data_IF_699104703183
#
_entry.id   IF_699104703183
#
_cell.length_a   1.000
_cell.length_b   1.000
_cell.length_c   1.000
_cell.angle_alpha   90.00
_cell.angle_beta   90.00
_cell.angle_gamma   90.00
#
_symmetry.space_group_name_H-M   'P 1'
#
loop_
_entity.id
_entity.type
_entity.pdbx_description
1 polymer ?
#
# COMPACT_ATOMS: atom_id res chain seq x y z
N UNK A 1 -0.18 18.06 -11.21
CA UNK A 1 0.70 17.37 -12.21
C UNK A 1 1.10 16.36 -10.94
N UNK A 2 1.74 16.05 -9.41
CA UNK A 2 2.40 15.03 -8.82
C UNK A 2 1.49 14.19 -8.82
N UNK A 3 0.02 13.87 -9.33
CA UNK A 3 -0.84 12.79 -9.37
C UNK A 3 -0.99 11.69 -10.68
N UNK A 4 -0.56 13.02 -12.05
CA UNK A 4 -0.40 12.38 -12.87
C UNK A 4 0.93 12.05 -13.09
N UNK A 5 1.73 12.20 -13.04
CA UNK A 5 3.21 11.45 -12.06
C UNK A 5 3.18 9.99 -11.78
N UNK A 6 2.52 10.04 -10.91
CA UNK A 6 2.30 8.97 -10.20
C UNK A 6 1.50 7.82 -10.79
N UNK A 7 0.76 7.98 -11.47
CA UNK A 7 -0.17 7.27 -12.03
C UNK A 7 0.47 6.85 -13.59
N UNK A 8 1.37 7.89 -14.36
CA UNK A 8 2.29 7.29 -15.41
C UNK A 8 3.46 6.62 -15.18
N UNK A 9 4.07 6.63 -13.88
CA UNK A 9 5.23 5.69 -13.36
C UNK A 9 4.06 4.37 -12.63
N UNK A 10 3.18 4.63 -12.53
CA UNK A 10 2.59 2.68 -12.38
C UNK A 10 1.91 2.04 -13.97
N UNK A 11 1.45 2.28 -14.47
CA UNK A 11 1.60 2.14 -15.79
C UNK A 11 2.79 1.47 -16.41
N UNK A 12 3.70 2.88 -16.75
CA UNK A 12 5.03 2.09 -17.12
C UNK A 12 5.32 0.50 -16.28
N UNK A 13 5.29 1.01 -15.10
CA UNK A 13 5.77 -0.67 -14.00
C UNK A 13 5.36 -1.23 -14.36
N UNK A 14 3.75 -1.26 -14.77
CA UNK A 14 2.96 -2.57 -15.12
C UNK A 14 3.27 -2.93 -16.61
N UNK A 15 3.52 -2.24 -17.63
CA UNK A 15 3.96 -2.51 -18.83
C UNK A 15 5.09 -3.23 -18.65
N UNK A 16 5.86 -2.64 -18.27
CA UNK A 16 7.59 -3.21 -18.30
C UNK A 16 7.46 -4.65 -17.13
N UNK A 17 6.49 -4.54 -16.85
CA UNK A 17 6.24 -6.13 -15.76
C UNK A 17 6.06 -7.28 -16.39
N UNK A 18 4.56 -6.66 -17.36
CA UNK A 18 3.85 -7.47 -18.09
C UNK A 18 4.82 -7.98 -19.54
N UNK A 19 5.93 -7.18 -19.62
CA UNK A 19 6.88 -7.25 -20.75
C UNK A 19 8.20 -7.84 -20.57
N UNK A 20 8.26 -8.03 -19.06
CA UNK A 20 9.30 -8.46 -18.27
C UNK A 20 8.90 -9.46 -17.48
N UNK A 21 9.10 -10.87 -17.60
CA UNK A 21 8.46 -11.87 -16.95
C UNK A 21 9.59 -12.38 -15.63
N UNK A 22 10.51 -11.70 -15.99
CA UNK A 22 11.91 -12.06 -14.81
C UNK A 22 11.97 -10.43 -13.50
N UNK A 23 12.23 -11.33 -12.31
CA UNK A 23 12.58 -10.31 -11.46
C UNK A 23 13.41 -9.28 -11.96
N UNK A 24 13.25 -8.04 -11.48
CA UNK A 24 14.68 -6.97 -12.04
C UNK A 24 14.37 -5.65 -10.81
N UNK A 25 15.67 -5.24 -10.78
CA UNK A 25 16.08 -4.83 -9.47
C UNK A 25 15.36 -3.30 -9.86
N UNK A 26 15.19 -2.54 -11.07
CA UNK A 26 14.70 -1.38 -11.44
C UNK A 26 13.69 -1.31 -11.70
N UNK A 27 12.67 -2.39 -12.28
CA UNK A 27 10.70 -1.96 -11.88
C UNK A 27 10.62 -2.34 -10.46
N UNK A 28 11.02 -3.51 -9.89
CA UNK A 28 10.57 -4.15 -8.55
C UNK A 28 11.40 -3.27 -7.36
N UNK A 29 12.38 -3.32 -7.62
CA UNK A 29 12.99 -2.27 -6.67
C UNK A 29 12.70 -1.03 -6.50
N UNK A 30 13.07 -0.22 -7.54
CA UNK A 30 13.66 1.56 -8.00
C UNK A 30 11.87 1.58 -8.20
N UNK A 31 10.94 1.52 -9.04
CA UNK A 31 10.02 2.46 -9.61
C UNK A 31 8.87 1.84 -8.86
N UNK A 32 8.58 0.68 -8.42
CA UNK A 32 7.49 0.08 -7.37
C UNK A 32 7.74 1.22 -6.06
N UNK A 33 8.89 0.81 -5.32
CA UNK A 33 8.68 2.02 -3.87
C UNK A 33 8.98 3.26 -4.01
N UNK A 34 9.54 3.69 -5.73
CA UNK A 34 9.50 5.41 -5.87
C UNK A 34 8.09 5.35 -5.74
N UNK A 35 7.07 4.73 -6.75
CA UNK A 35 5.92 5.23 -6.50
C UNK A 35 5.14 5.10 -5.35
N UNK A 36 5.26 3.73 -4.46
CA UNK A 36 5.24 4.26 -2.82
C UNK A 36 5.56 5.44 -2.19
N UNK A 37 6.31 5.75 -1.93
CA UNK A 37 6.80 7.20 -2.13
C UNK A 37 6.16 8.75 -1.63
N UNK A 38 6.05 8.20 -3.15
CA UNK A 38 5.66 9.35 -3.79
C UNK A 38 3.81 9.53 -3.91
N UNK A 39 3.47 8.19 -3.41
CA UNK A 39 1.85 8.09 -2.88
C UNK A 39 1.77 8.46 -1.39
N UNK A 40 2.85 8.37 -0.85
CA UNK A 40 2.98 8.88 0.79
C UNK A 40 3.00 10.59 0.57
N UNK A 41 3.83 11.04 -0.15
CA UNK A 41 3.97 12.58 -0.58
C UNK A 41 2.71 13.28 -1.02
N UNK A 42 2.06 12.67 -1.85
CA UNK A 42 0.64 12.98 -2.57
C UNK A 42 -0.21 12.82 -1.31
N UNK A 43 -0.51 12.05 -0.57
CA UNK A 43 -1.23 11.95 0.54
C UNK A 43 -0.60 13.01 1.74
N UNK A 44 0.33 13.62 2.10
CA UNK A 44 0.51 14.69 3.04
C UNK A 44 0.58 15.75 2.37
N UNK A 45 0.30 16.00 0.83
CA UNK A 45 0.22 17.15 0.14
C UNK A 45 -1.48 17.52 -0.10
N UNK A 46 -2.23 16.32 0.10
CA UNK A 46 -3.45 16.47 -0.47
C UNK A 46 -4.64 17.84 0.68
N UNK A 47 -4.88 18.32 -0.36
CA UNK A 47 -6.05 18.90 0.20
C UNK A 47 -7.18 18.38 0.38
N UNK A 48 -7.01 17.34 0.39
CA UNK A 48 -8.81 16.64 0.34
C UNK A 48 -9.08 15.84 2.12
N UNK A 49 -7.35 16.01 2.82
CA UNK A 49 -7.42 15.54 3.69
C UNK A 49 -7.62 17.03 5.15
N UNK A 50 -8.23 17.40 5.21
CA UNK A 50 -8.42 18.70 6.18
C UNK A 50 -8.39 18.44 7.57
N UNK A 51 -8.66 17.07 7.77
CA UNK A 51 -8.44 16.99 9.43
C UNK A 51 -6.94 16.16 9.36
N UNK A 52 -5.81 16.95 10.26
CA UNK A 52 -4.53 16.68 10.37
C UNK A 52 -4.14 15.14 10.93
N UNK A 53 -4.81 14.78 11.66
CA UNK A 53 -4.32 13.67 12.58
C UNK A 53 -5.14 12.52 11.00
N UNK A 54 -6.22 12.65 10.42
CA UNK A 54 -5.88 11.69 9.51
C UNK A 54 -5.18 11.64 8.40
N UNK A 55 -4.60 12.82 7.85
CA UNK A 55 -3.48 13.12 6.68
C UNK A 55 -2.05 12.45 7.51
N UNK A 56 -1.82 12.84 8.94
CA UNK A 56 -1.03 12.43 9.18
C UNK A 56 -0.68 10.68 9.47
N UNK A 57 -1.92 10.11 9.82
CA UNK A 57 -1.93 8.34 10.18
C UNK A 57 -2.15 7.99 8.78
N UNK A 58 -2.52 8.44 7.47
CA UNK A 58 -2.59 7.57 5.84
C UNK A 58 -1.27 8.35 5.62
N UNK A 59 -0.32 9.37 5.85
CA UNK A 59 0.81 9.66 5.45
C UNK A 59 1.62 8.59 5.82
N UNK A 60 1.65 8.33 7.46
CA UNK A 60 2.63 7.80 7.79
C UNK A 60 2.57 5.90 7.81
N UNK A 61 1.42 5.84 7.62
CA UNK A 61 0.69 4.06 7.07
C UNK A 61 1.40 3.99 5.72
N UNK A 62 1.25 4.68 4.41
CA UNK A 62 1.86 4.62 3.75
C UNK A 62 3.30 4.56 3.77
N UNK A 63 3.77 5.22 4.42
CA UNK A 63 5.14 5.55 4.68
C UNK A 63 5.98 4.33 5.09
N UNK A 64 5.55 3.74 5.69
CA UNK A 64 5.67 2.61 6.73
C UNK A 64 5.62 1.14 5.97
N UNK A 65 4.52 1.46 5.03
CA UNK A 65 4.09 0.34 4.22
C UNK A 65 5.23 0.12 2.69
N UNK A 66 5.35 1.31 2.25
CA UNK A 66 7.02 1.55 1.08
C UNK A 66 8.50 1.08 2.00
N UNK A 67 8.17 1.65 3.06
CA UNK A 67 9.47 1.32 3.97
C UNK A 67 9.61 -0.38 3.99
N UNK A 68 8.62 -0.90 4.17
CA UNK A 68 8.52 -2.59 4.76
C UNK A 68 8.85 -3.08 3.12
N UNK A 69 8.25 -2.91 2.41
CA UNK A 69 8.54 -3.01 0.97
C UNK A 69 9.91 -3.00 0.30
N UNK A 70 10.74 -1.70 0.45
CA UNK A 70 11.73 -1.59 -0.43
C UNK A 70 13.04 -2.66 0.70
N UNK A 71 12.46 -2.87 2.29
CA UNK A 71 13.46 -3.41 2.91
C UNK A 71 13.65 -5.58 2.13
N UNK A 72 11.98 -5.79 1.82
CA UNK A 72 12.03 -6.98 1.37
C UNK A 72 12.08 -6.81 0.15
N UNK A 73 12.65 -5.99 -0.40
CA UNK A 73 12.39 -6.02 -1.61
C UNK A 73 14.30 -6.24 -2.01
N UNK A 74 14.67 -5.42 -1.05
CA UNK A 74 16.44 -5.59 -1.40
C UNK A 74 16.73 -6.46 -0.63
N UNK A 75 16.33 -7.24 0.77
CA UNK A 75 16.79 -8.42 1.06
C UNK A 75 16.49 -9.37 -0.11
N UNK A 76 15.46 -9.61 -0.67
CA UNK A 76 15.46 -10.29 -2.10
C UNK A 76 16.15 -10.78 -3.03
N UNK A 77 17.14 -9.35 -3.31
CA UNK A 77 17.95 -8.86 -4.34
C UNK A 77 19.62 -9.08 -3.79
N UNK A 78 19.65 -9.14 -2.69
CA UNK A 78 20.54 -8.88 -1.86
C UNK A 78 21.18 -10.17 -0.61
N UNK A 79 20.71 -10.52 -0.17
CA UNK A 79 20.32 -11.70 0.81
C UNK A 79 20.98 -10.70 2.09
N UNK A 80 20.46 -9.79 2.47
CA UNK A 80 21.53 -8.52 3.54
C UNK A 80 20.87 -9.03 5.15
N UNK A 81 20.45 -10.09 5.28
CA UNK A 81 19.72 -10.95 6.46
C UNK A 81 19.06 -9.76 7.36
N UNK A 82 18.42 -8.82 6.50
CA UNK A 82 17.37 -8.11 7.41
C UNK A 82 16.41 -8.74 8.23
N UNK A 83 16.80 -8.59 9.30
CA UNK A 83 15.37 -9.40 10.19
C UNK A 83 14.05 -9.42 9.57
N UNK A 84 13.36 -10.20 9.66
CA UNK A 84 12.06 -10.35 8.79
C UNK A 84 11.05 -9.46 9.90
N UNK A 85 11.32 -9.73 11.46
CA UNK A 85 10.85 -8.97 12.20
C UNK A 85 10.35 -7.84 11.87
N UNK A 86 11.83 -6.67 11.39
CA UNK A 86 11.50 -5.82 11.16
C UNK A 86 10.58 -5.02 10.17
N UNK A 87 10.66 -6.12 9.22
CA UNK A 87 9.98 -5.75 7.60
C UNK A 87 8.57 -5.65 8.14
N UNK A 88 8.51 -7.09 8.95
CA UNK A 88 6.72 -7.44 9.79
C UNK A 88 6.41 -5.95 10.43
N UNK A 89 6.85 -5.76 11.45
CA UNK A 89 6.44 -4.27 11.94
C UNK A 89 6.23 -3.27 11.22
N UNK A 90 6.85 -2.97 10.29
CA UNK A 90 6.29 -1.94 9.19
C UNK A 90 5.07 -1.96 8.79
N UNK A 91 4.72 -3.51 8.25
CA UNK A 91 3.72 -3.81 7.90
C UNK A 91 2.02 -4.21 9.00
N UNK A 92 2.63 -4.60 10.13
CA UNK A 92 1.94 -4.81 11.03
C UNK A 92 1.10 -3.49 11.36
N UNK A 93 2.54 -2.54 11.82
CA UNK A 93 2.14 -0.51 11.96
C UNK A 93 1.21 -0.19 10.91
N UNK A 94 1.29 -0.48 9.60
CA UNK A 94 0.46 -0.17 9.08
C UNK A 94 -1.21 -0.02 8.70
N UNK A 95 -1.79 -1.13 9.03
CA UNK A 95 -2.30 -1.31 9.04
C UNK A 95 -3.45 -0.54 10.25
N UNK A 96 -3.24 -0.63 11.29
CA UNK A 96 -3.92 -0.01 12.31
C UNK A 96 -3.67 1.88 12.12
N UNK A 97 -2.73 2.39 11.85
CA UNK A 97 -2.74 3.45 11.52
C UNK A 97 -3.80 3.81 9.86
N UNK A 98 -3.92 3.14 9.04
CA UNK A 98 -4.75 3.42 7.65
C UNK A 98 -6.10 3.23 7.71
N UNK A 99 -6.23 2.13 9.36
CA UNK A 99 -7.80 2.26 9.61
C UNK A 99 -7.88 3.96 10.46
N UNK A 100 -7.28 4.41 11.35
CA UNK A 100 -7.42 5.02 12.35
C UNK A 100 -7.53 6.70 11.06
N UNK A 101 -6.53 6.83 10.29
CA UNK A 101 -6.45 7.71 9.41
C UNK A 101 -7.83 7.91 7.93
N UNK A 102 -8.46 6.29 7.56
CA UNK A 102 -9.64 6.40 7.36
C UNK A 102 -10.60 6.25 7.84
N UNK A 103 -10.80 6.19 9.32
CA UNK A 103 -11.72 6.41 9.68
C UNK A 103 -11.99 8.30 10.60
N UNK A 104 -10.81 8.64 10.50
CA UNK A 104 -11.10 9.74 10.82
C UNK A 104 -11.72 10.67 9.25
N UNK A 105 -10.67 10.56 8.51
CA UNK A 105 -11.27 11.25 7.40
C UNK A 105 -12.93 11.43 6.60
N UNK A 106 -12.98 9.82 7.00
CA UNK A 106 -14.51 9.74 6.60
C UNK A 106 -15.72 10.51 7.68
N UNK A 107 -14.78 10.38 9.39
CA UNK A 107 -15.81 10.88 10.07
C UNK A 107 -16.43 12.86 10.08
N UNK A 108 -14.82 13.35 9.47
CA UNK A 108 -14.78 14.32 9.02
C UNK A 108 -15.38 14.81 7.88
N UNK A 109 -15.88 14.10 6.91
CA UNK A 109 -16.21 14.43 5.33
C UNK A 109 -17.94 14.03 5.67
N UNK A 110 -18.51 12.91 6.47
CA UNK A 110 -19.48 12.68 6.37
C UNK A 110 -19.74 12.37 7.92
N UNK A 111 -21.36 11.91 8.62
CA UNK A 111 -21.54 11.55 9.16
C UNK A 111 -21.97 10.24 8.89
N UNK A 112 -20.92 9.31 8.91
CA UNK A 112 -20.81 7.76 8.44
C UNK A 112 -21.59 7.40 9.66
N UNK A 113 -22.91 6.83 9.80
CA UNK A 113 -23.49 5.79 10.38
C UNK A 113 -22.75 4.78 10.82
N UNK A 114 -22.43 3.67 11.72
CA UNK A 114 -21.86 2.46 12.08
C UNK A 114 -22.52 1.56 10.66
N UNK A 115 -23.43 1.56 10.27
CA UNK A 115 -24.05 0.42 9.37
C UNK A 115 -23.33 0.25 7.88
N UNK A 116 -23.16 1.67 7.50
CA UNK A 116 -21.83 2.41 6.21
C UNK A 116 -20.61 1.66 6.61
N UNK A 117 -20.19 1.93 7.75
CA UNK A 117 -18.37 1.09 7.90
C UNK A 117 -19.06 -0.19 8.20
N UNK A 118 -19.72 -0.67 8.65
CA UNK A 118 -19.85 -1.79 8.24
C UNK A 118 -19.82 -3.08 7.22
N UNK A 119 -20.69 -2.45 6.03
CA UNK A 119 -20.91 -2.86 5.15
C UNK A 119 -19.66 -2.79 4.38
N UNK A 120 -19.15 -1.28 4.39
CA UNK A 120 -17.46 -1.37 3.67
C UNK A 120 -16.68 -2.22 4.10
N UNK A 121 -16.59 -2.33 5.54
CA UNK A 121 -15.94 -3.65 5.96
C UNK A 121 -15.87 -4.82 5.35
N UNK A 122 -17.07 -5.48 5.33
CA UNK A 122 -17.93 -6.76 4.96
C UNK A 122 -17.01 -6.83 3.74
N UNK A 123 -17.69 -5.34 2.67
CA UNK A 123 -17.24 -5.78 1.04
C UNK A 123 -15.69 -5.85 0.76
N UNK A 124 -14.88 -4.95 1.98
CA UNK A 124 -13.43 -5.14 1.87
C UNK A 124 -13.08 -7.00 2.11
N UNK A 125 -13.14 -7.20 3.48
CA UNK A 125 -13.09 -8.79 3.95
C UNK A 125 -13.29 -9.63 2.34
N UNK A 126 -14.49 -9.19 2.28
CA UNK A 126 -15.22 -10.35 1.15
C UNK A 126 -14.39 -10.32 -0.28
N UNK A 127 -14.25 -8.84 -0.71
CA UNK A 127 -13.40 -9.01 -1.62
C UNK A 127 -11.94 -9.17 -1.78
N UNK A 128 -11.18 -9.16 -0.62
CA UNK A 128 -9.52 -9.79 0.06
C UNK A 128 -9.90 -11.55 -0.14
N UNK A 129 -10.76 -11.98 0.54
CA UNK A 129 -10.67 -13.18 0.48
C UNK A 129 -10.83 -13.49 -0.40
N UNK A 130 -11.88 -13.07 -1.61
CA UNK A 130 -11.94 -13.91 -2.86
C UNK A 130 -10.73 -13.67 -4.02
N UNK A 131 -9.49 -12.83 -3.77
CA UNK A 131 -8.99 -12.02 -4.48
C UNK A 131 -7.45 -13.07 -3.93
N UNK A 132 -7.19 -13.08 -2.48
CA UNK A 132 -6.58 -14.10 -1.83
C UNK A 132 -6.74 -15.85 -1.96
N UNK A 133 -7.86 -16.78 -2.26
CA UNK A 133 -8.04 -17.52 -2.68
C UNK A 133 -8.07 -17.61 -4.08
N UNK A 134 -8.14 -16.91 -4.45
CA UNK A 134 -7.69 -17.03 -6.47
C UNK A 134 -6.44 -17.41 -6.54
N UNK A 135 -5.39 -16.25 -5.89
CA UNK A 135 -3.63 -15.96 -6.27
C UNK A 135 -3.37 -17.46 -5.33
N UNK A 136 -4.26 -17.95 -4.56
CA UNK A 136 -3.52 -19.20 -3.91
C UNK A 136 -3.55 -20.59 -4.48
N UNK A 137 -4.95 -20.50 -5.23
CA UNK A 137 -5.29 -21.96 -5.84
C UNK A 137 -4.18 -22.44 -6.74
N UNK A 138 -2.96 -22.04 -7.44
CA UNK A 138 -2.15 -22.80 -8.35
C UNK A 138 -0.51 -22.70 -7.70
N UNK A 139 -0.46 -22.57 -6.30
CA UNK A 139 0.25 -23.07 -5.76
C UNK A 139 0.03 -24.34 -4.88
N UNK A 140 -0.69 -24.59 -4.94
CA UNK A 140 -1.79 -26.12 -4.52
C UNK A 140 -1.12 -27.32 -5.04
N UNK A 141 -1.32 -27.10 -6.53
CA UNK A 141 -1.41 -27.99 -7.98
C UNK A 141 0.05 -28.81 -8.35
N UNK A 142 0.83 -28.02 -7.72
CA UNK A 142 2.68 -28.46 -7.92
C UNK A 142 3.04 -29.35 -7.20
#
# INVERSE_FOLDING_TARGET
>A
MARVGVFLLLISHLIIRVAFQLPSIVPDLIIFNLIAFLAALVAWKSPRLNDRLARLAITFAIFLWALGSTLSTWNSFYELQISEKLIDSAYIVFYPLMIIGIIRALAVTKKITALELLDTAIIALGTSSVISSLLLRPAQLR
#
